data_IF_632214343948
#
_entry.id   IF_632214343948
#
_cell.length_a   1.000
_cell.length_b   1.000
_cell.length_c   1.000
_cell.angle_alpha   90.00
_cell.angle_beta   90.00
_cell.angle_gamma   90.00
#
_symmetry.space_group_name_H-M   'P 1'
#
loop_
_entity.id
_entity.type
_entity.pdbx_description
1 polymer ?
#
# COMPACT_ATOMS: atom_id res chain seq x y z
N UNK A 1 -1.41 0.41 -15.34
CA UNK A 1 -0.73 0.13 -13.93
C UNK A 1 -1.41 1.23 -13.10
N UNK A 2 -1.79 0.78 -12.10
CA UNK A 2 -2.63 2.04 -11.09
C UNK A 2 -1.75 2.29 -9.98
N UNK A 3 -1.24 3.10 -9.44
CA UNK A 3 -0.85 3.68 -7.78
C UNK A 3 -2.12 4.08 -7.12
N UNK A 4 -2.28 3.10 -6.20
CA UNK A 4 -3.76 3.01 -4.90
C UNK A 4 -2.23 3.46 -3.54
N UNK A 5 -3.42 4.36 -2.80
CA UNK A 5 -3.38 4.47 -1.06
C UNK A 5 -4.69 4.42 -0.37
N UNK A 6 -3.99 3.07 0.01
CA UNK A 6 -5.11 3.48 1.08
C UNK A 6 -4.37 3.36 2.68
N UNK A 7 -5.67 3.45 3.65
CA UNK A 7 -4.85 3.39 5.10
C UNK A 7 -6.59 2.52 5.44
N UNK A 8 -5.86 2.29 7.08
CA UNK A 8 -6.97 1.25 7.85
C UNK A 8 -8.41 2.35 8.05
N UNK A 9 -9.44 1.81 7.59
CA UNK A 9 -10.63 3.03 8.92
C UNK A 9 -10.54 3.35 9.92
N UNK A 10 -11.56 4.33 10.00
CA UNK A 10 -11.43 4.78 11.98
C UNK A 10 -12.30 6.04 11.37
N UNK A 11 -12.83 6.05 12.58
CA UNK A 11 -13.55 7.12 13.10
C UNK A 11 -12.75 8.38 13.23
N UNK A 12 -12.53 9.68 12.32
CA UNK A 12 -12.45 11.02 12.68
C UNK A 12 -12.82 11.58 13.69
N UNK A 13 -12.44 12.18 14.71
CA UNK A 13 -13.44 12.80 15.31
C UNK A 13 -13.02 14.39 15.06
N UNK A 14 -12.31 14.77 14.41
CA UNK A 14 -12.30 16.19 13.51
C UNK A 14 -13.89 16.42 13.06
N UNK A 15 -13.63 15.50 12.18
CA UNK A 15 -14.89 16.11 11.10
C UNK A 15 -16.47 14.93 11.51
N UNK A 16 -16.57 14.04 12.66
CA UNK A 16 -17.70 13.46 13.11
C UNK A 16 -17.87 12.58 12.05
N UNK A 17 -16.94 12.21 11.90
CA UNK A 17 -17.10 10.88 10.31
C UNK A 17 -16.27 9.91 10.36
N UNK A 18 -16.69 8.60 10.27
CA UNK A 18 -15.84 7.65 9.32
C UNK A 18 -15.14 8.10 8.27
N UNK A 19 -13.32 8.12 8.44
CA UNK A 19 -12.97 7.69 7.13
C UNK A 19 -12.65 6.07 7.00
N UNK A 20 -13.08 6.05 5.57
CA UNK A 20 -13.46 4.69 5.02
C UNK A 20 -12.35 3.95 4.55
N UNK A 21 -10.51 4.40 4.73
CA UNK A 21 -9.67 4.24 4.60
C UNK A 21 -9.26 4.33 2.85
N UNK A 22 -10.33 4.83 2.05
CA UNK A 22 -9.72 4.97 0.81
C UNK A 22 -9.13 6.59 0.61
N UNK A 23 -7.36 6.76 0.08
CA UNK A 23 -7.12 8.07 0.03
C UNK A 23 -7.08 7.92 -1.50
N UNK A 24 -6.67 7.30 -2.21
CA UNK A 24 -6.34 7.40 -3.86
C UNK A 24 -6.18 6.45 -4.87
N UNK A 25 -6.46 6.57 -6.02
CA UNK A 25 -6.27 5.79 -7.13
C UNK A 25 -5.91 6.28 -8.28
N UNK A 26 -4.87 6.11 -9.05
CA UNK A 26 -4.00 6.84 -9.91
C UNK A 26 -3.78 6.03 -11.17
N UNK A 27 -4.19 6.38 -12.33
CA UNK A 27 -3.39 5.39 -13.53
C UNK A 27 -2.33 6.05 -13.43
N UNK A 28 -1.37 5.56 -14.14
CA UNK A 28 -0.22 5.40 -15.12
C UNK A 28 -0.45 5.12 -16.34
N UNK A 29 -1.28 6.78 -16.79
CA UNK A 29 -1.12 7.04 -18.25
C UNK A 29 -1.07 8.22 -19.14
N UNK A 30 -0.17 8.28 -20.29
CA UNK A 30 -0.29 9.60 -21.16
C UNK A 30 -1.27 9.54 -22.36
N UNK A 31 -1.21 10.54 -22.57
CA UNK A 31 -2.42 10.93 -24.00
C UNK A 31 -0.93 11.47 -24.75
N UNK A 32 -1.30 10.39 -26.19
CA UNK A 32 -0.39 10.68 -27.23
C UNK A 32 -0.89 10.53 -28.46
N UNK A 33 -0.80 11.25 -29.41
CA UNK A 33 -1.17 11.54 -30.70
C UNK A 33 -1.21 10.22 -31.46
N UNK A 34 -2.21 9.64 -31.96
CA UNK A 34 -2.21 8.48 -32.90
C UNK A 34 -1.73 8.22 -33.99
N UNK A 35 -0.14 7.17 -34.10
CA UNK A 35 0.94 7.31 -35.44
C UNK A 35 0.43 7.25 -36.27
N UNK A 36 -0.71 6.73 -36.46
CA UNK A 36 -1.33 5.54 -37.78
C UNK A 36 -2.79 6.22 -37.86
N UNK A 37 -3.48 6.04 -38.89
CA UNK A 37 -4.87 6.49 -39.35
C UNK A 37 -5.37 4.53 -39.08
N UNK A 38 -6.06 4.79 -38.41
CA UNK A 38 -6.97 3.48 -38.58
C UNK A 38 -8.79 3.74 -38.86
N UNK A 39 -9.57 2.43 -39.17
CA UNK A 39 -11.21 2.29 -39.15
C UNK A 39 -11.70 3.28 -37.85
N UNK A 40 -10.87 3.30 -36.69
CA UNK A 40 -12.22 3.89 -35.41
C UNK A 40 -11.39 4.85 -35.19
N UNK A 41 -10.04 5.72 -35.40
CA UNK A 41 -9.30 6.53 -35.26
C UNK A 41 -8.03 7.80 -36.10
N UNK A 42 -8.28 8.33 -36.67
CA UNK A 42 -7.19 8.99 -37.83
C UNK A 42 -6.18 9.27 -36.91
N UNK A 43 -5.32 9.30 -38.03
CA UNK A 43 -3.78 10.06 -37.25
C UNK A 43 -3.71 11.01 -36.75
N UNK A 44 -2.94 11.54 -35.07
CA UNK A 44 -2.85 12.71 -34.55
C UNK A 44 -4.05 12.58 -33.53
N UNK A 45 -4.95 12.13 -33.43
CA UNK A 45 -6.36 11.81 -32.63
C UNK A 45 -5.61 11.49 -31.46
N UNK A 46 -6.21 11.79 -30.24
CA UNK A 46 -5.22 11.78 -28.47
C UNK A 46 -5.69 9.88 -28.40
N UNK A 47 -4.64 9.69 -27.46
CA UNK A 47 -5.00 8.63 -27.54
C UNK A 47 -3.92 8.44 -26.21
N UNK A 48 -5.37 7.49 -25.25
CA UNK A 48 -4.52 7.06 -23.96
C UNK A 48 -3.75 6.31 -23.76
N UNK A 49 -2.82 6.01 -23.75
CA UNK A 49 -1.56 4.98 -23.46
C UNK A 49 -1.52 4.36 -22.27
N UNK A 50 -0.73 3.21 -21.51
CA UNK A 50 0.01 3.04 -20.68
C UNK A 50 1.39 3.68 -20.51
N UNK A 51 1.66 4.43 -19.80
CA UNK A 51 2.77 4.96 -19.44
C UNK A 51 3.79 4.04 -18.29
N UNK A 52 5.12 4.00 -18.90
CA UNK A 52 6.14 3.49 -18.07
C UNK A 52 6.50 4.05 -16.73
N UNK A 53 6.90 3.30 -15.83
CA UNK A 53 7.05 3.66 -14.77
C UNK A 53 8.68 3.55 -13.99
N UNK A 54 8.75 4.86 -14.12
CA UNK A 54 10.55 5.08 -13.40
C UNK A 54 10.24 6.25 -12.60
N UNK A 55 11.45 6.24 -11.91
CA UNK A 55 11.73 7.00 -10.31
C UNK A 55 11.24 8.57 -10.33
N UNK A 56 11.09 8.93 -11.57
CA UNK A 56 10.71 10.26 -11.57
C UNK A 56 9.21 10.51 -12.06
N UNK A 57 8.57 9.64 -12.49
CA UNK A 57 7.07 9.56 -12.69
C UNK A 57 6.37 8.92 -11.47
N UNK A 58 7.07 8.21 -10.48
CA UNK A 58 6.77 7.66 -9.44
C UNK A 58 6.91 9.08 -8.30
N UNK A 59 8.02 9.22 -8.08
CA UNK A 59 8.28 10.74 -7.58
C UNK A 59 7.15 11.58 -7.73
N UNK A 60 6.71 11.85 -8.79
CA UNK A 60 5.77 12.86 -9.55
C UNK A 60 4.19 13.02 -9.02
N UNK A 61 4.04 11.47 -9.12
CA UNK A 61 3.06 10.91 -8.38
C UNK A 61 2.97 10.87 -6.79
N UNK A 62 3.80 10.64 -6.17
CA UNK A 62 3.49 10.59 -4.97
C UNK A 62 3.76 12.07 -3.96
N UNK A 63 4.60 13.20 -4.98
CA UNK A 63 4.71 14.69 -4.32
C UNK A 63 3.19 14.94 -4.62
N UNK A 64 2.74 15.09 -5.99
CA UNK A 64 1.60 15.76 -6.60
C UNK A 64 0.31 14.98 -6.32
N UNK A 65 0.18 13.63 -6.27
CA UNK A 65 -1.16 13.20 -5.88
C UNK A 65 -1.48 12.32 -4.78
N UNK A 66 -0.14 11.76 -4.23
CA UNK A 66 -0.44 10.86 -2.89
C UNK A 66 -0.33 11.90 -1.75
N UNK A 67 0.77 12.77 -1.79
CA UNK A 67 0.82 13.70 -0.27
C UNK A 67 0.00 14.49 -0.55
N UNK A 68 -0.71 15.05 -0.98
CA UNK A 68 -2.15 16.34 -1.31
C UNK A 68 -2.97 15.31 -0.85
N UNK A 69 -3.52 13.92 -1.57
CA UNK A 69 -4.66 13.24 -1.35
C UNK A 69 -4.69 13.04 0.20
N UNK A 70 -3.44 12.13 1.19
CA UNK A 70 -3.00 12.24 2.45
C UNK A 70 -3.52 13.63 3.12
N UNK A 71 -3.35 14.62 2.86
CA UNK A 71 -3.35 16.09 3.72
C UNK A 71 -4.62 16.22 3.36
N UNK A 72 -5.56 16.09 2.51
CA UNK A 72 -6.57 16.26 2.26
C UNK A 72 -8.07 14.81 3.05
N UNK A 73 -7.28 13.98 2.88
CA UNK A 73 -8.54 12.88 3.30
C UNK A 73 -8.48 12.00 4.55
N UNK A 74 -6.74 12.07 5.25
CA UNK A 74 -6.71 11.55 6.37
C UNK A 74 -7.34 12.34 7.95
N UNK A 75 -7.69 11.58 8.77
CA UNK A 75 -7.75 12.09 9.73
C UNK A 75 -6.99 13.18 10.37
N UNK A 76 -7.17 14.14 10.41
CA UNK A 76 -6.65 15.31 11.21
C UNK A 76 -5.86 15.49 12.60
N UNK A 77 -6.07 14.69 13.11
CA UNK A 77 -5.63 14.15 14.51
C UNK A 77 -4.86 13.35 14.14
N UNK A 78 -4.56 12.32 13.34
CA UNK A 78 -3.53 11.46 13.17
C UNK A 78 -2.65 11.74 11.81
N UNK A 79 -2.65 12.81 11.42
CA UNK A 79 -1.94 13.31 10.26
C UNK A 79 -1.13 14.43 11.14
N UNK A 80 -1.19 15.08 12.72
CA UNK A 80 -0.56 15.73 13.03
C UNK A 80 0.52 14.55 14.24
N UNK A 81 0.35 13.70 14.40
CA UNK A 81 1.27 12.56 14.91
C UNK A 81 1.97 11.84 14.26
N UNK A 82 2.15 12.26 12.37
CA UNK A 82 2.48 11.62 11.44
C UNK A 82 2.38 9.87 10.81
N UNK A 83 2.27 10.34 9.68
CA UNK A 83 1.41 9.14 8.85
C UNK A 83 3.02 8.38 8.15
N UNK A 84 2.72 7.25 7.83
CA UNK A 84 3.69 6.49 7.10
C UNK A 84 3.37 5.86 5.95
N UNK A 85 3.60 6.73 5.12
CA UNK A 85 3.81 5.57 3.68
C UNK A 85 4.68 4.55 3.39
N UNK A 86 3.59 3.54 3.43
CA UNK A 86 4.47 1.99 3.00
C UNK A 86 4.74 1.85 1.87
N UNK A 87 5.89 1.63 1.42
CA UNK A 87 5.91 0.82 -0.15
C UNK A 87 7.02 -0.52 -0.33
N UNK A 88 7.07 -0.93 -1.25
CA UNK A 88 7.68 -1.90 -1.78
C UNK A 88 9.23 -1.60 -2.22
N UNK A 89 9.93 -2.50 -2.48
CA UNK A 89 11.53 -2.07 -2.73
C UNK A 89 11.60 -2.11 -4.32
N UNK A 90 10.72 -2.13 -5.34
CA UNK A 90 11.03 -1.72 -6.56
C UNK A 90 12.03 -1.08 -6.67
N UNK A 91 12.43 -1.20 -8.03
CA UNK A 91 13.73 0.35 -8.40
C UNK A 91 13.25 1.99 -8.25
N UNK A 92 12.18 1.97 -8.57
CA UNK A 92 11.33 3.19 -8.61
C UNK A 92 11.12 3.98 -7.51
N UNK A 93 10.86 3.12 -6.34
CA UNK A 93 10.35 3.55 -5.29
C UNK A 93 11.73 4.07 -4.52
N UNK A 94 12.98 3.47 -5.03
CA UNK A 94 13.98 3.65 -3.62
C UNK A 94 14.55 5.21 -3.86
N UNK A 95 13.75 5.91 -4.68
CA UNK A 95 14.13 7.42 -5.03
C UNK A 95 13.27 8.15 -3.59
N UNK A 96 11.97 7.79 -3.38
CA UNK A 96 11.08 8.56 -2.90
C UNK A 96 11.09 8.49 -1.13
N UNK A 97 11.87 8.72 -0.64
CA UNK A 97 12.31 8.89 0.74
C UNK A 97 11.82 9.56 1.51
N UNK A 98 11.47 9.72 2.92
CA UNK A 98 11.54 10.66 4.50
C UNK A 98 12.43 12.03 3.57
N UNK A 99 13.53 11.94 3.66
CA UNK A 99 14.36 12.82 3.21
C UNK A 99 14.01 13.46 2.45
N UNK A 100 13.43 12.77 0.58
CA UNK A 100 13.13 14.02 -0.27
C UNK A 100 11.86 14.43 -0.12
N UNK A 101 10.82 14.03 0.47
CA UNK A 101 9.45 14.35 1.16
C UNK A 101 10.21 15.73 1.97
N UNK A 102 10.64 15.90 3.24
CA UNK A 102 11.41 17.14 3.58
C UNK A 102 11.54 18.32 3.29
N UNK A 103 12.61 17.88 1.87
CA UNK A 103 13.02 18.74 0.99
C UNK A 103 12.22 19.11 -0.08
N UNK A 104 10.98 18.82 -0.08
CA UNK A 104 9.96 19.10 -0.66
C UNK A 104 8.80 19.78 -0.31
N UNK A 105 9.21 20.12 1.34
CA UNK A 105 8.08 21.19 1.37
C UNK A 105 7.06 20.53 2.73
N UNK A 106 7.21 18.79 2.49
CA UNK A 106 6.48 18.01 2.96
C UNK A 106 6.43 17.46 5.10
N UNK A 107 5.64 18.05 5.54
CA UNK A 107 5.54 17.70 7.38
C UNK A 107 4.81 16.85 7.35
N UNK A 108 4.92 16.16 8.26
CA UNK A 108 4.17 14.99 9.14
C UNK A 108 3.81 13.81 8.34
N UNK A 109 4.42 13.33 7.02
CA UNK A 109 4.17 12.19 6.28
C UNK A 109 6.06 11.55 5.61
N UNK A 110 5.83 10.73 6.51
CA UNK A 110 7.37 9.78 6.26
C UNK A 110 6.88 8.43 5.05
N UNK A 111 8.13 8.52 5.16
CA UNK A 111 7.96 6.92 3.92
C UNK A 111 8.77 5.88 4.70
N UNK A 112 8.22 4.59 4.59
CA UNK A 112 8.93 3.09 5.23
C UNK A 112 9.01 2.10 3.66
N UNK A 113 9.83 1.50 3.80
CA UNK A 113 9.96 0.57 2.91
C UNK A 113 9.72 -1.00 3.79
N UNK A 114 8.40 -1.71 2.85
CA UNK A 114 8.48 -3.24 3.68
C UNK A 114 9.66 -3.85 3.67
N UNK A 115 9.57 -5.04 4.52
CA UNK A 115 11.02 -6.37 3.96
C UNK A 115 10.98 -6.89 3.23
N UNK A 116 12.45 -7.03 2.35
CA UNK A 116 11.94 -7.65 0.67
C UNK A 116 11.64 -8.99 0.72
N UNK A 117 10.74 -9.26 -0.07
CA UNK A 117 9.95 -10.57 -0.77
C UNK A 117 8.98 -10.80 0.50
N UNK A 118 8.40 -10.33 0.69
CA UNK A 118 7.21 -10.05 1.84
C UNK A 118 5.99 -9.39 0.96
N UNK A 119 5.37 -9.60 0.24
CA UNK A 119 4.09 -9.20 -0.95
C UNK A 119 2.53 -9.03 0.10
N UNK A 120 3.00 -10.37 1.31
CA UNK A 120 1.87 -10.39 2.43
C UNK A 120 1.85 -9.29 3.65
N UNK A 121 2.95 -8.73 3.45
CA UNK A 121 3.43 -7.55 4.16
C UNK A 121 2.52 -6.18 3.97
N UNK A 122 2.08 -6.24 3.03
CA UNK A 122 1.36 -5.09 1.71
C UNK A 122 -0.27 -4.92 1.53
N UNK A 123 -0.66 -4.25 2.37
CA UNK A 123 -2.21 -4.18 2.27
C UNK A 123 -2.60 -4.24 0.95
N UNK A 124 -1.95 -3.21 0.02
CA UNK A 124 -2.46 -3.48 -1.59
C UNK A 124 -2.21 -4.69 -2.22
N UNK A 125 -1.45 -5.89 -1.88
CA UNK A 125 -1.26 -6.97 -2.46
C UNK A 125 -1.91 -8.11 -1.66
N UNK A 126 -2.29 -8.27 -0.46
CA UNK A 126 -2.11 -8.85 0.30
C UNK A 126 -4.12 -9.31 0.34
N UNK A 127 -4.96 -8.04 -0.64
CA UNK A 127 -6.24 -8.42 -0.64
C UNK A 127 -6.62 -7.55 -1.16
N UNK A 128 -6.30 -5.78 -0.95
CA UNK A 128 -7.42 -4.49 -1.74
C UNK A 128 -7.32 -4.77 -3.35
N UNK A 129 -5.97 -4.94 -3.84
CA UNK A 129 -6.02 -4.92 -5.30
C UNK A 129 -6.64 -6.25 -6.11
N UNK A 130 -7.05 -7.18 -5.18
CA UNK A 130 -7.99 -8.57 -5.53
C UNK A 130 -9.50 -8.29 -5.35
N UNK A 131 -9.76 -7.38 -4.69
CA UNK A 131 -10.94 -6.72 -4.05
C UNK A 131 -11.34 -5.75 -5.09
N UNK A 132 -10.57 -4.91 -5.51
CA UNK A 132 -11.05 -4.01 -6.42
C UNK A 132 -11.40 -4.65 -7.83
N UNK A 133 -10.11 -5.61 -8.01
CA UNK A 133 -10.38 -5.95 -9.50
C UNK A 133 -11.36 -7.34 -9.21
N UNK A 134 -12.21 -7.62 -8.48
CA UNK A 134 -13.06 -8.50 -8.40
C UNK A 134 -14.68 -7.57 -8.95
N UNK A 135 -14.74 -6.55 -8.36
CA UNK A 135 -15.87 -5.13 -8.43
C UNK A 135 -15.17 -4.63 -10.11
N UNK A 136 -14.32 -4.55 -10.42
CA UNK A 136 -13.99 -4.15 -11.93
C UNK A 136 -14.37 -5.18 -13.00
N UNK A 137 -14.15 -6.71 -12.51
CA UNK A 137 -14.95 -7.79 -13.82
C UNK A 137 -16.43 -7.53 -14.06
N UNK A 138 -16.37 -7.09 -12.92
CA UNK A 138 -18.54 -6.90 -13.29
C UNK A 138 -18.82 -5.70 -13.62
N UNK A 139 -17.98 -4.81 -14.47
CA UNK A 139 -17.73 -3.85 -15.59
C UNK A 139 -17.69 -4.19 -16.42
N UNK A 140 -17.88 -4.21 -17.53
CA UNK A 140 -18.06 -4.45 -19.26
C UNK A 140 -17.16 -3.14 -19.73
N UNK A 141 -15.91 -3.29 -20.00
CA UNK A 141 -14.75 -2.14 -20.66
C UNK A 141 -14.15 -2.66 -21.68
N UNK A 142 -14.19 -2.11 -22.90
CA UNK A 142 -13.69 -2.41 -24.47
C UNK A 142 -12.85 -1.20 -24.82
N UNK A 143 -12.07 -0.14 -23.63
CA UNK A 143 -11.52 0.84 -23.50
C UNK A 143 -10.74 1.00 -22.58
N UNK A 144 -9.27 1.45 -22.75
CA UNK A 144 -8.44 1.95 -21.77
C UNK A 144 -8.94 3.03 -20.82
N UNK A 145 -9.95 4.10 -21.41
CA UNK A 145 -10.25 5.08 -20.51
C UNK A 145 -11.47 4.27 -20.14
N UNK A 146 -12.47 3.13 -20.49
CA UNK A 146 -13.48 2.71 -19.93
C UNK A 146 -13.16 1.75 -18.85
N UNK A 147 -12.04 1.37 -18.79
CA UNK A 147 -11.09 0.24 -17.79
C UNK A 147 -11.08 1.06 -16.57
N UNK A 148 -10.17 2.74 -16.95
CA UNK A 148 -9.90 3.28 -15.63
C UNK A 148 -11.03 4.00 -15.13
N UNK A 149 -12.33 4.45 -15.33
CA UNK A 149 -12.96 4.81 -14.85
C UNK A 149 -13.76 3.02 -14.03
N UNK A 150 -13.92 2.21 -14.89
CA UNK A 150 -13.82 1.06 -13.99
C UNK A 150 -13.28 0.31 -12.72
N UNK A 151 -11.78 0.72 -12.89
CA UNK A 151 -11.03 0.82 -11.20
C UNK A 151 -11.65 1.47 -10.45
N UNK A 152 -11.78 3.25 -10.83
CA UNK A 152 -11.93 4.22 -9.97
C UNK A 152 -13.30 3.82 -9.21
N UNK A 153 -14.13 4.05 -10.17
CA UNK A 153 -15.81 3.36 -9.46
C UNK A 153 -15.62 2.19 -8.57
N UNK A 154 -15.02 1.23 -9.28
CA UNK A 154 -14.42 -0.22 -7.89
C UNK A 154 -13.94 0.35 -6.74
N UNK A 155 -12.87 1.12 -7.07
CA UNK A 155 -12.48 1.88 -5.70
C UNK A 155 -13.31 2.60 -4.71
N UNK A 156 -14.18 3.46 -5.25
CA UNK A 156 -14.86 4.03 -4.59
C UNK A 156 -16.29 3.32 -3.97
N UNK A 157 -16.39 2.14 -4.64
CA UNK A 157 -18.00 0.99 -4.46
C UNK A 157 -17.48 0.51 -3.60
N UNK A 158 -16.22 0.34 -3.31
CA UNK A 158 -15.26 -0.91 -2.41
C UNK A 158 -15.92 -0.53 -0.73
N UNK A 159 -16.74 -1.53 -0.46
CA UNK A 159 -17.29 -1.12 0.90
C UNK A 159 -15.88 -0.81 2.27
N UNK A 160 -15.92 -0.41 3.61
CA UNK A 160 -15.04 0.12 4.45
C UNK A 160 -15.00 -1.19 5.38
N UNK A 161 -16.07 -2.00 5.25
CA UNK A 161 -15.46 -3.10 6.38
C UNK A 161 -14.91 -4.41 5.27
N UNK A 162 -14.52 -4.28 4.27
CA UNK A 162 -13.94 -4.70 3.00
C UNK A 162 -12.52 -4.06 3.56
N UNK A 163 -12.20 -3.07 3.50
CA UNK A 163 -10.96 -2.33 3.39
C UNK A 163 -10.19 -2.77 5.25
N UNK A 164 -11.30 -2.71 5.99
CA UNK A 164 -10.99 -3.16 7.75
C UNK A 164 -10.54 -4.27 7.85
N UNK A 165 -11.26 -5.49 7.15
CA UNK A 165 -11.13 -7.02 6.45
C UNK A 165 -9.50 -7.39 6.24
N UNK A 166 -8.90 -6.17 5.50
CA UNK A 166 -8.07 -6.77 4.76
C UNK A 166 -6.74 -6.15 6.15
N UNK A 167 -7.03 -5.06 6.62
CA UNK A 167 -6.19 -4.53 7.53
C UNK A 167 -6.06 -5.11 8.25
N UNK A 168 -6.92 -6.10 8.88
CA UNK A 168 -7.24 -7.38 10.11
C UNK A 168 -6.79 -8.25 9.66
N UNK A 169 -6.52 -8.59 8.53
CA UNK A 169 -5.77 -9.97 7.77
C UNK A 169 -4.11 -9.24 8.06
N UNK A 170 -3.93 -8.39 7.59
CA UNK A 170 -2.43 -7.95 7.68
C UNK A 170 -1.70 -8.46 8.77
N UNK A 171 -2.46 -7.64 10.15
CA UNK A 171 -2.23 -8.05 11.45
C UNK A 171 -2.14 -9.28 11.85
N UNK A 172 -2.73 -10.28 11.43
CA UNK A 172 -2.88 -11.21 11.60
C UNK A 172 -1.62 -12.32 10.83
N UNK A 173 -1.61 -11.54 9.75
CA UNK A 173 0.19 -11.93 8.74
C UNK A 173 1.15 -11.57 9.91
N UNK A 174 0.98 -10.68 9.94
CA UNK A 174 2.25 -9.58 11.38
C UNK A 174 2.04 -10.94 12.52
N UNK A 175 1.03 -11.23 12.82
CA UNK A 175 1.32 -11.85 13.87
C UNK A 175 1.64 -13.43 13.95
N UNK A 176 1.53 -13.81 13.07
CA UNK A 176 1.73 -15.33 12.23
C UNK A 176 3.41 -15.46 12.16
N UNK A 177 3.81 -14.07 11.45
CA UNK A 177 4.82 -14.10 11.16
C UNK A 177 6.15 -14.50 12.33
N UNK A 178 5.27 -13.29 13.37
CA UNK A 178 6.33 -13.07 14.49
C UNK A 178 6.34 -14.29 15.64
N UNK A 179 4.89 -15.37 15.88
CA UNK A 179 4.72 -16.67 16.48
C UNK A 179 5.97 -17.46 15.32
N UNK A 180 6.18 -17.24 14.20
CA UNK A 180 7.48 -17.94 13.58
C UNK A 180 8.84 -17.37 13.29
N UNK A 181 8.68 -16.62 14.43
CA UNK A 181 10.32 -16.20 14.58
C UNK A 181 11.03 -15.08 13.26
N UNK A 182 10.18 -14.82 12.64
CA UNK A 182 10.07 -13.70 10.64
C UNK A 182 10.06 -14.48 10.36
N UNK A 183 9.87 -15.97 9.83
CA UNK A 183 9.33 -16.45 8.73
C UNK A 183 8.11 -16.19 7.77
N UNK A 184 8.25 -16.46 6.63
CA UNK A 184 7.09 -16.16 5.74
C UNK A 184 6.18 -17.51 5.52
N UNK A 185 6.91 -18.49 5.55
CA UNK A 185 6.36 -20.10 5.43
C UNK A 185 5.65 -20.55 6.18
N UNK A 186 4.32 -19.79 5.98
CA UNK A 186 3.09 -19.97 6.60
C UNK A 186 1.77 -20.04 5.38
N UNK A 187 0.65 -20.79 6.10
CA UNK A 187 -0.31 -20.56 5.19
C UNK A 187 -1.25 -19.02 5.35
N UNK A 188 -1.35 -18.38 4.53
CA UNK A 188 -2.37 -17.01 5.02
C UNK A 188 -3.55 -17.34 5.90
N UNK A 189 -3.01 -16.91 7.25
CA UNK A 189 -4.40 -16.92 7.94
C UNK A 189 -5.44 -16.55 7.90
N UNK A 190 -6.70 -17.70 8.13
CA UNK A 190 -7.92 -17.22 7.96
C UNK A 190 -8.39 -17.09 9.28
N UNK A 191 -9.69 -16.43 9.00
CA UNK A 191 -10.26 -15.65 10.49
C UNK A 191 -11.70 -15.51 10.22
N UNK A 192 -12.99 -15.73 10.59
CA UNK A 192 -14.34 -15.56 10.01
C UNK A 192 -14.62 -14.49 10.70
N UNK A 193 -13.98 -13.12 10.59
CA UNK A 193 -13.99 -11.78 10.61
C UNK A 193 -15.43 -11.30 10.88
N UNK A 194 -16.71 -11.79 10.19
CA UNK A 194 -18.10 -11.11 10.00
C UNK A 194 -18.43 -11.68 11.02
N UNK A 195 -18.17 -13.07 11.94
CA UNK A 195 -18.69 -13.83 13.09
C UNK A 195 -18.49 -13.22 14.32
N UNK A 196 -16.87 -13.28 14.00
CA UNK A 196 -16.07 -12.43 15.71
C UNK A 196 -15.64 -11.09 15.47
N UNK A 197 -16.18 -10.06 14.88
CA UNK A 197 -16.05 -9.24 15.32
C UNK A 197 -17.20 -8.01 15.21
N UNK A 198 -17.36 -7.62 16.40
CA UNK A 198 -18.57 -6.46 16.47
C UNK A 198 -18.03 -5.05 15.22
N UNK A 199 -17.18 -4.65 15.82
CA UNK A 199 -16.39 -3.34 15.43
C UNK A 199 -15.11 -3.38 14.24
N UNK A 200 -15.05 -3.60 13.13
CA UNK A 200 -14.04 -3.60 12.79
C UNK A 200 -13.25 -3.18 12.10
N UNK A 201 -13.40 -1.70 12.33
CA UNK A 201 -12.75 -0.35 12.64
C UNK A 201 -11.94 -0.15 13.24
N UNK A 202 -12.20 -0.66 14.95
CA UNK A 202 -11.42 -0.40 16.11
C UNK A 202 -10.40 -2.00 16.55
N UNK A 203 -11.03 -3.17 16.15
CA UNK A 203 -10.70 -4.39 16.39
C UNK A 203 -8.98 -4.33 15.98
N UNK A 204 -8.25 -5.00 17.10
CA UNK A 204 -6.85 -5.15 16.85
C UNK A 204 -6.31 -6.66 17.23
N UNK A 205 -5.75 -7.21 16.38
CA UNK A 205 -5.22 -8.97 16.45
C UNK A 205 -4.14 -8.58 17.28
N UNK A 206 -4.23 -9.45 18.75
CA UNK A 206 -3.74 -9.42 19.92
C UNK A 206 -2.61 -10.31 19.53
N UNK A 207 -1.25 -10.31 19.76
CA UNK A 207 0.02 -10.96 19.60
C UNK A 207 0.16 -11.59 21.08
N UNK A 208 0.65 -12.76 20.99
CA UNK A 208 0.86 -13.25 22.51
C UNK A 208 2.49 -12.71 23.05
N UNK A 209 2.14 -12.35 24.48
CA UNK A 209 3.51 -12.31 24.60
C UNK A 209 4.72 -13.02 24.48
N UNK A 210 4.72 -14.18 24.89
CA UNK A 210 5.46 -15.18 24.99
C UNK A 210 6.34 -15.18 23.50
N UNK A 211 5.05 -15.72 22.36
CA UNK A 211 5.72 -15.42 21.06
C UNK A 211 6.39 -14.25 20.94
N UNK A 212 5.84 -12.88 20.87
CA UNK A 212 6.76 -11.76 21.14
C UNK A 212 8.02 -11.35 21.30
N UNK A 213 8.10 -12.36 22.95
CA UNK A 213 9.36 -12.31 23.80
C UNK A 213 10.31 -13.05 22.71
N UNK A 214 9.95 -14.81 22.43
CA UNK A 214 10.82 -15.50 21.54
C UNK A 214 11.07 -14.76 20.27
N UNK A 215 10.12 -13.72 19.70
CA UNK A 215 10.73 -13.27 18.39
C UNK A 215 11.82 -12.17 18.23
N UNK A 216 11.60 -11.46 19.63
CA UNK A 216 12.30 -10.23 19.90
C UNK A 216 13.88 -11.01 20.55
N UNK A 217 13.91 -11.92 21.16
CA UNK A 217 15.03 -12.64 21.40
C UNK A 217 15.80 -13.27 20.44
N UNK A 218 15.26 -14.00 19.40
CA UNK A 218 15.82 -14.31 18.22
C UNK A 218 16.03 -13.31 17.26
N UNK A 219 15.10 -12.17 17.22
CA UNK A 219 15.90 -10.78 16.73
C UNK A 219 17.46 -10.44 17.17
N UNK A 220 17.51 -10.09 17.74
CA UNK A 220 19.18 -10.07 19.26
C UNK A 220 19.49 -11.14 18.57
N UNK A 221 19.90 -12.38 18.62
CA UNK A 221 20.90 -13.59 18.51
C UNK A 221 21.21 -12.74 17.15
N UNK A 222 19.84 -12.89 15.78
CA UNK A 222 20.44 -12.45 14.86
C UNK A 222 21.31 -11.66 14.12
N UNK A 223 20.68 -10.65 14.82
CA UNK A 223 21.72 -9.54 14.65
C UNK A 223 23.16 -9.13 15.26
N UNK A 224 23.17 -9.68 16.17
CA UNK A 224 24.60 -10.21 16.75
C UNK A 224 25.26 -11.42 16.07
N UNK A 225 25.06 -11.98 15.47
CA UNK A 225 25.23 -13.25 14.73
C UNK A 225 26.00 -12.67 12.89
N UNK A 226 25.03 -11.41 12.89
CA UNK A 226 25.46 -10.79 11.56
C UNK A 226 26.27 -9.28 11.74
N UNK A 227 26.43 -9.11 13.07
CA UNK A 227 27.69 -8.22 13.19
C UNK A 227 29.03 -8.97 13.38
N UNK A 228 28.76 -10.02 14.10
CA UNK A 228 30.13 -10.63 14.21
C UNK A 228 31.00 -11.01 12.56
N UNK A 229 29.77 -11.96 11.61
CA UNK A 229 29.89 -12.14 10.37
C UNK A 229 30.35 -10.65 9.32
N UNK A 230 29.73 -9.60 9.69
CA UNK A 230 30.65 -8.29 8.75
C UNK A 230 31.74 -8.05 9.58
N UNK A 231 31.71 -7.93 10.67
CA UNK A 231 33.19 -7.52 11.60
C UNK A 231 34.50 -8.96 11.08
N UNK A 232 34.08 -10.16 11.08
CA UNK A 232 35.21 -11.20 10.08
C UNK A 232 35.25 -10.68 8.86
N UNK A 233 34.72 -10.73 7.60
CA UNK A 233 34.44 -10.41 6.30
C UNK A 233 35.54 -9.35 6.39
N UNK A 234 35.12 -7.68 7.02
CA UNK A 234 35.84 -6.50 6.90
C UNK A 234 37.33 -6.99 7.63
N UNK A 235 37.02 -7.81 8.52
CA UNK A 235 38.67 -8.14 9.14
C UNK A 235 39.76 -8.47 8.20
N UNK A 236 39.79 -9.50 7.34
CA UNK A 236 40.45 -9.63 6.23
C UNK A 236 40.61 -8.87 4.62
N UNK A 237 40.27 -7.61 5.08
CA UNK A 237 40.43 -6.51 3.87
C UNK A 237 41.37 -5.53 4.46
#
# INVERSE_FOLDING_TARGET
MFLAAVARPRYDHTRKTFFDGKIGVWPFVEVVAAKRTSRNRPKGAPVTMPQNVNSDVYKSFVLDKVVPAICERFPVGDLRRGVRIQQDNASPHRHVTTALLRSSGVQNVSVINQPPNSPDFNVLDLGFFNSIQSLQHQKCTRTIEELIDAVKAAFFELPMDTVSKTFITLQKVMQTSIEMLGSNNYTLPRMNKNATIADLATYNVQCDASSLEGALLQLDLRLGEESQLEELVNSHQ
#
